data_IF_815382505758
#
_entry.id   IF_815382505758
#
_cell.length_a   1.000
_cell.length_b   1.000
_cell.length_c   1.000
_cell.angle_alpha   90.00
_cell.angle_beta   90.00
_cell.angle_gamma   90.00
#
_symmetry.space_group_name_H-M   'P 1'
#
loop_
_entity.id
_entity.type
_entity.pdbx_description
1 polymer ?
#
# COMPACT_ATOMS: atom_id res chain seq x y z
N UNK A 1 -41.24 2.61 10.03
CA UNK A 1 -39.91 2.31 11.26
C UNK A 1 -39.69 3.47 11.15
N UNK A 2 -39.11 4.13 12.79
CA UNK A 2 -38.73 5.16 13.23
C UNK A 2 -37.02 5.35 13.38
N UNK A 3 -36.33 5.91 12.79
CA UNK A 3 -34.90 5.38 12.75
C UNK A 3 -34.07 6.64 12.76
N UNK A 4 -33.06 6.39 13.17
CA UNK A 4 -31.86 7.49 13.82
C UNK A 4 -31.06 7.90 13.89
N UNK A 5 -29.89 8.69 13.08
CA UNK A 5 -28.24 8.58 13.61
C UNK A 5 -28.06 8.42 14.48
N UNK A 6 -26.93 7.52 14.76
CA UNK A 6 -26.02 7.38 16.52
C UNK A 6 -24.94 7.64 16.06
N UNK A 7 -23.87 7.39 15.19
CA UNK A 7 -22.55 7.74 14.81
C UNK A 7 -22.39 8.22 13.67
N UNK A 8 -21.21 8.97 13.29
CA UNK A 8 -20.93 9.53 11.93
C UNK A 8 -19.30 8.67 11.67
N UNK A 9 -19.36 7.83 10.98
CA UNK A 9 -17.89 7.38 10.59
C UNK A 9 -17.02 8.23 9.25
N UNK A 10 -16.34 8.35 9.55
CA UNK A 10 -15.52 9.36 8.47
C UNK A 10 -14.41 8.21 7.86
N UNK A 11 -13.89 8.10 6.56
CA UNK A 11 -12.79 7.11 6.05
C UNK A 11 -11.49 8.22 5.96
N UNK A 12 -12.17 9.35 5.42
CA UNK A 12 -10.35 10.09 5.49
C UNK A 12 -10.96 11.18 5.32
N UNK A 13 -9.86 12.56 5.35
CA UNK A 13 -10.11 14.12 5.18
C UNK A 13 -10.80 14.66 3.61
N UNK A 14 -10.76 13.66 2.73
CA UNK A 14 -11.11 14.01 1.47
C UNK A 14 -12.45 14.89 1.52
N UNK A 15 -12.62 16.01 0.55
CA UNK A 15 -13.77 16.93 0.97
C UNK A 15 -15.36 16.38 0.71
N UNK A 16 -15.10 15.48 -0.21
CA UNK A 16 -16.46 14.59 -0.80
C UNK A 16 -16.61 13.94 0.31
N UNK A 17 -15.73 13.63 1.12
CA UNK A 17 -16.30 12.52 2.60
C UNK A 17 -16.51 13.41 4.23
N UNK A 18 -15.82 14.47 3.80
CA UNK A 18 -16.14 15.44 5.18
C UNK A 18 -16.61 16.78 5.10
N UNK A 19 -17.02 17.03 3.76
CA UNK A 19 -17.70 18.48 3.70
C UNK A 19 -19.10 18.56 3.88
N UNK A 20 -20.05 17.03 3.94
CA UNK A 20 -21.67 17.69 5.02
C UNK A 20 -20.99 17.64 6.03
N UNK A 21 -20.09 17.43 6.42
CA UNK A 21 -20.15 17.04 8.37
C UNK A 21 -21.07 18.71 8.63
N UNK A 22 -20.64 20.16 8.47
CA UNK A 22 -21.34 21.24 9.58
C UNK A 22 -23.03 21.03 8.84
N UNK A 23 -23.23 20.71 7.60
CA UNK A 23 -24.45 20.39 7.41
C UNK A 23 -25.34 19.22 8.49
N UNK A 24 -24.79 18.35 8.24
CA UNK A 24 -25.53 17.49 9.12
C UNK A 24 -25.24 17.56 10.32
N UNK A 25 -24.68 18.18 11.25
CA UNK A 25 -24.63 19.10 12.80
C UNK A 25 -25.94 20.05 12.77
N UNK A 26 -25.96 20.42 11.83
CA UNK A 26 -26.86 21.97 11.68
C UNK A 26 -28.61 21.06 11.77
N UNK A 27 -28.88 20.06 10.91
CA UNK A 27 -29.65 19.17 11.27
C UNK A 27 -30.00 18.12 12.09
N UNK A 28 -29.26 17.61 12.71
CA UNK A 28 -28.65 16.84 13.88
C UNK A 28 -28.25 17.17 14.77
N UNK A 29 -28.33 18.26 15.59
CA UNK A 29 -27.70 18.62 16.82
C UNK A 29 -26.76 17.73 17.83
N UNK A 30 -27.59 16.38 18.04
CA UNK A 30 -26.97 15.55 18.80
C UNK A 30 -26.15 14.90 18.37
N UNK A 31 -25.77 14.95 16.95
CA UNK A 31 -24.49 14.31 16.76
C UNK A 31 -23.62 14.63 16.61
N UNK A 32 -23.18 16.10 17.32
CA UNK A 32 -21.84 16.84 17.31
C UNK A 32 -20.73 16.22 17.82
N UNK A 33 -21.44 15.14 19.30
CA UNK A 33 -20.17 14.13 19.87
C UNK A 33 -20.75 13.21 19.14
N UNK A 34 -20.77 12.64 18.17
CA UNK A 34 -20.98 11.26 17.43
C UNK A 34 -20.22 11.44 15.94
N UNK A 35 -19.04 12.47 16.10
CA UNK A 35 -19.21 12.16 14.43
C UNK A 35 -17.31 11.70 14.54
N UNK A 36 -16.92 10.89 14.02
CA UNK A 36 -15.99 9.92 14.66
C UNK A 36 -14.77 9.85 13.12
N UNK A 37 -13.33 10.41 13.23
CA UNK A 37 -12.17 10.22 11.97
C UNK A 37 -11.08 10.18 12.94
N UNK A 38 -10.40 9.45 12.38
CA UNK A 38 -8.52 9.51 12.33
C UNK A 38 -8.10 10.37 12.28
N UNK A 39 -7.08 11.45 13.00
CA UNK A 39 -6.62 12.48 12.96
C UNK A 39 -8.05 13.29 12.84
N UNK A 40 -8.92 13.76 13.96
CA UNK A 40 -10.24 14.42 13.78
C UNK A 40 -9.95 15.73 13.76
N UNK A 41 -10.70 16.47 13.37
CA UNK A 41 -10.72 18.20 13.32
C UNK A 41 -11.62 18.39 14.66
N UNK A 42 -11.54 19.65 14.80
CA UNK A 42 -12.08 20.60 15.91
C UNK A 42 -13.63 20.01 15.73
N UNK A 43 -13.50 19.52 17.18
CA UNK A 43 -15.64 18.69 17.49
C UNK A 43 -15.85 17.25 16.83
N UNK A 44 -14.53 16.52 16.48
CA UNK A 44 -14.82 15.21 16.31
C UNK A 44 -14.26 14.30 17.22
N UNK A 45 -14.39 13.27 17.33
CA UNK A 45 -13.82 12.44 17.70
C UNK A 45 -12.81 11.18 17.10
N UNK A 46 -11.55 11.04 17.81
CA UNK A 46 -11.02 9.83 17.45
C UNK A 46 -11.78 8.66 17.35
N UNK A 47 -11.18 8.06 16.43
CA UNK A 47 -10.93 6.59 15.98
C UNK A 47 -9.58 6.11 15.92
N UNK A 48 -9.66 4.75 16.55
CA UNK A 48 -8.27 3.35 16.71
C UNK A 48 -8.97 2.51 15.69
N UNK A 49 -7.64 2.01 15.17
CA UNK A 49 -7.79 0.67 14.81
C UNK A 49 -8.43 -0.63 15.75
N UNK A 50 -9.22 -1.26 15.35
CA UNK A 50 -10.02 -2.06 16.36
C UNK A 50 -11.26 -1.39 16.57
N UNK A 51 -11.31 -0.65 17.04
CA UNK A 51 -12.55 0.29 17.74
C UNK A 51 -13.88 -0.48 17.21
N UNK A 52 -14.75 -0.55 18.21
CA UNK A 52 -16.07 -0.99 17.62
C UNK A 52 -17.02 -0.11 17.98
N UNK A 53 -18.06 -0.11 17.16
CA UNK A 53 -19.49 0.73 17.14
C UNK A 53 -20.51 0.08 16.98
N UNK A 54 -21.52 0.19 18.23
CA UNK A 54 -22.65 -0.67 17.77
C UNK A 54 -24.17 0.14 17.99
N UNK A 55 -25.04 -0.58 17.26
CA UNK A 55 -26.35 -0.39 17.63
C UNK A 55 -27.06 -1.34 17.39
N UNK A 56 -28.50 -1.25 17.20
CA UNK A 56 -29.51 -2.07 17.27
C UNK A 56 -29.46 -3.06 16.18
N UNK A 57 -28.91 -4.50 15.81
CA UNK A 57 -28.41 -5.38 15.19
C UNK A 57 -27.36 -5.11 13.83
N UNK A 58 -26.65 -4.18 14.61
CA UNK A 58 -25.03 -4.07 13.50
C UNK A 58 -23.84 -3.85 14.58
N UNK A 59 -23.04 -4.75 14.46
CA UNK A 59 -21.81 -4.34 14.88
C UNK A 59 -20.58 -3.60 13.73
N UNK A 60 -19.86 -2.66 13.86
CA UNK A 60 -19.22 -1.90 13.14
C UNK A 60 -17.94 -2.06 13.75
N UNK A 61 -16.50 -2.33 13.15
CA UNK A 61 -15.34 -2.87 13.68
C UNK A 61 -14.56 -1.64 12.57
N UNK A 62 -13.89 -0.65 13.27
CA UNK A 62 -13.27 -0.03 12.29
C UNK A 62 -11.62 -0.83 12.15
N UNK A 63 -11.13 -0.10 10.87
CA UNK A 63 -9.76 -0.78 10.36
C UNK A 63 -8.81 0.53 9.63
N UNK A 64 -7.92 1.18 10.42
CA UNK A 64 -7.16 1.86 9.46
C UNK A 64 -6.01 1.32 8.43
N UNK A 65 -6.36 1.48 7.62
CA UNK A 65 -6.19 1.37 6.35
C UNK A 65 -5.26 2.32 5.43
N UNK A 66 -3.97 2.90 5.83
CA UNK A 66 -3.49 4.32 4.91
C UNK A 66 -2.74 4.02 3.50
N UNK A 67 -2.88 4.51 2.86
CA UNK A 67 -2.27 5.01 1.40
C UNK A 67 -2.73 5.59 0.44
N UNK A 68 -4.33 5.52 0.26
CA UNK A 68 -5.06 6.67 -0.26
C UNK A 68 -4.97 7.80 0.43
N UNK A 69 -4.53 8.08 1.64
CA UNK A 69 -4.46 8.82 2.62
C UNK A 69 -4.03 8.31 4.01
N UNK A 70 -3.37 9.02 4.38
CA UNK A 70 -2.69 8.39 5.88
C UNK A 70 -3.37 8.29 7.06
N UNK A 71 -4.79 8.98 6.91
CA UNK A 71 -5.93 9.12 7.89
C UNK A 71 -6.65 8.13 7.68
N UNK A 72 -6.78 7.46 6.62
CA UNK A 72 -7.47 6.48 5.68
C UNK A 72 -8.29 5.44 7.05
N UNK A 73 -9.48 5.07 7.02
CA UNK A 73 -10.50 3.96 7.36
C UNK A 73 -11.25 3.32 6.75
N UNK A 74 -11.03 2.54 7.15
CA UNK A 74 -12.16 1.11 6.74
C UNK A 74 -13.05 0.72 7.31
N UNK A 75 -14.23 0.15 7.16
CA UNK A 75 -15.12 -0.21 8.10
C UNK A 75 -15.72 -1.69 7.73
N UNK A 76 -15.89 -2.55 9.13
CA UNK A 76 -16.53 -3.48 8.76
C UNK A 76 -17.43 -4.03 9.12
N UNK A 77 -18.66 -4.49 8.89
CA UNK A 77 -20.16 -4.63 9.30
C UNK A 77 -19.90 -6.18 9.61
N UNK A 78 -19.72 -6.66 11.03
CA UNK A 78 -19.13 -7.85 11.16
C UNK A 78 -20.47 -9.12 10.92
N UNK A 79 -21.72 -8.84 11.03
CA UNK A 79 -22.86 -9.90 10.90
C UNK A 79 -23.44 -10.19 9.35
N UNK A 80 -22.82 -9.51 8.23
CA UNK A 80 -22.24 -9.56 7.02
C UNK A 80 -21.18 -9.78 6.31
N UNK A 81 -19.89 -9.96 7.27
CA UNK A 81 -18.92 -10.08 6.83
C UNK A 81 -18.32 -8.77 5.33
N UNK A 82 -18.92 -7.60 5.76
CA UNK A 82 -18.87 -6.85 4.60
C UNK A 82 -18.10 -6.20 4.63
N UNK A 83 -17.29 -5.10 4.09
CA UNK A 83 -16.45 -3.84 4.06
C UNK A 83 -16.97 -2.96 3.55
N UNK A 84 -16.96 -1.71 3.90
CA UNK A 84 -16.72 0.03 3.77
C UNK A 84 -15.44 0.10 3.23
N UNK A 85 -15.50 0.36 2.21
CA UNK A 85 -13.65 0.29 2.00
C UNK A 85 -13.22 1.88 1.54
N UNK A 86 -13.86 2.90 1.72
CA UNK A 86 -13.82 4.07 1.19
C UNK A 86 -13.24 4.32 -0.15
N UNK A 87 -12.02 5.47 -0.28
CA UNK A 87 -11.36 5.15 -1.27
C UNK A 87 -10.50 3.98 -1.45
N UNK A 88 -9.69 3.01 -0.75
CA UNK A 88 -8.95 2.42 -1.25
C UNK A 88 -9.60 0.99 -1.94
N UNK A 89 -10.38 0.94 -2.04
CA UNK A 89 -10.95 -0.25 -3.27
C UNK A 89 -12.71 -0.03 -3.56
N UNK A 90 -12.20 0.87 -4.97
CA UNK A 90 -13.57 1.44 -5.30
C UNK A 90 -14.33 0.47 -6.44
N UNK A 91 -15.66 0.66 -6.54
CA UNK A 91 -16.31 -0.37 -7.43
C UNK A 91 -16.40 -0.32 -8.91
N UNK A 92 -15.53 0.86 -9.61
CA UNK A 92 -14.79 0.79 -10.90
C UNK A 92 -13.76 1.47 -10.27
N UNK A 93 -12.94 1.46 -11.67
CA UNK A 93 -11.60 2.08 -12.00
C UNK A 93 -10.58 1.30 -10.72
N UNK A 94 -9.17 1.90 -10.24
CA UNK A 94 -8.29 2.26 -9.65
C UNK A 94 -8.52 3.47 -8.73
N UNK A 95 -8.21 3.23 -7.29
CA UNK A 95 -7.87 4.53 -6.20
C UNK A 95 -6.45 5.19 -6.91
N UNK A 96 -6.78 6.69 -6.67
CA UNK A 96 -5.53 7.25 -6.15
C UNK A 96 -4.90 7.40 -5.30
N UNK A 97 -3.57 6.81 -5.03
CA UNK A 97 -2.29 6.78 -3.99
C UNK A 97 -1.71 7.89 -3.90
N UNK A 98 -1.67 8.36 -2.47
CA UNK A 98 -0.40 8.61 -2.23
C UNK A 98 0.62 8.35 -1.26
N UNK A 99 0.85 7.20 -1.02
CA UNK A 99 1.72 5.83 -0.45
C UNK A 99 1.58 4.30 -1.11
N UNK A 100 2.24 4.06 -2.38
CA UNK A 100 2.23 3.06 -2.60
C UNK A 100 2.34 1.40 -2.10
N UNK A 101 3.66 1.59 -1.24
CA UNK A 101 4.06 0.81 -0.43
C UNK A 101 2.73 0.71 1.27
N UNK A 102 2.13 1.71 1.77
CA UNK A 102 1.76 1.48 2.85
C UNK A 102 0.21 0.94 2.09
N UNK A 103 0.00 2.00 0.50
CA UNK A 103 -1.30 1.24 0.37
C UNK A 103 -1.58 -0.33 0.18
N UNK A 104 -0.10 -0.80 -0.52
CA UNK A 104 -0.16 -1.99 -0.32
C UNK A 104 -0.58 -2.89 0.32
N UNK A 105 0.48 -2.25 1.73
CA UNK A 105 0.19 -3.03 3.10
C UNK A 105 -1.13 -3.33 3.47
N UNK A 106 -2.02 -2.41 3.56
CA UNK A 106 -3.21 -1.61 3.33
C UNK A 106 -3.85 -2.91 2.78
N UNK A 107 -3.93 -3.05 1.38
CA UNK A 107 -4.99 -3.90 0.50
C UNK A 107 -4.54 -5.57 1.82
N UNK A 108 -2.98 -5.63 1.47
CA UNK A 108 -3.53 -6.94 2.34
C UNK A 108 -3.92 -7.16 3.47
N UNK A 109 -3.70 -6.04 4.17
CA UNK A 109 -4.61 -6.06 5.73
C UNK A 109 -6.14 -6.29 5.51
N UNK A 110 -6.65 -5.49 4.82
CA UNK A 110 -7.84 -5.52 4.06
C UNK A 110 -8.33 -7.06 3.82
N UNK A 111 -7.53 -7.97 3.19
CA UNK A 111 -8.08 -8.50 2.36
C UNK A 111 -7.75 -9.99 3.42
N UNK A 112 -6.89 -10.05 4.63
CA UNK A 112 -7.07 -10.41 5.52
C UNK A 112 -8.30 -11.14 6.65
N UNK A 113 -9.07 -9.68 6.50
CA UNK A 113 -10.42 -9.38 7.27
C UNK A 113 -11.14 -10.74 6.44
N UNK A 114 -11.27 -11.49 5.88
CA UNK A 114 -12.18 -12.03 5.14
C UNK A 114 -13.65 -11.57 4.51
N UNK A 115 -13.79 -10.67 4.55
CA UNK A 115 -14.62 -10.10 4.29
C UNK A 115 -14.99 -10.50 2.71
N UNK A 116 -16.40 -10.67 2.48
CA UNK A 116 -16.88 -11.05 0.90
C UNK A 116 -17.32 -10.06 -0.11
N UNK A 117 -18.21 -8.79 0.61
CA UNK A 117 -18.72 -7.83 -0.37
C UNK A 117 -17.55 -6.65 0.46
N UNK A 118 -17.53 -5.83 -0.62
CA UNK A 118 -17.32 -4.38 -0.74
C UNK A 118 -18.64 -3.60 -0.78
N UNK A 119 -18.73 -2.98 -0.01
CA UNK A 119 -19.12 -1.13 0.00
C UNK A 119 -18.13 0.07 0.13
N UNK A 120 -17.63 0.22 -1.70
CA UNK A 120 -16.81 1.21 -1.49
C UNK A 120 -17.65 2.59 -1.49
N UNK A 121 -16.84 3.92 -1.24
CA UNK A 121 -17.26 4.81 -1.54
C UNK A 121 -18.29 5.59 -2.96
N UNK A 122 -17.43 4.79 -3.53
CA UNK A 122 -17.24 5.33 -5.52
C UNK A 122 -17.62 4.07 -5.83
N UNK A 123 -19.18 4.03 -6.99
CA UNK A 123 -19.00 3.17 -8.08
C UNK A 123 -20.10 1.99 -7.63
N UNK A 124 -20.21 1.11 -8.21
CA UNK A 124 -20.99 -0.06 -7.48
C UNK A 124 -20.29 -0.86 -6.67
N UNK A 125 -21.37 -1.61 -5.90
CA UNK A 125 -20.82 -2.88 -4.53
C UNK A 125 -20.07 -3.81 -5.45
N UNK A 126 -19.03 -4.38 -4.57
CA UNK A 126 -18.05 -5.26 -4.96
C UNK A 126 -18.42 -6.14 -4.47
N UNK A 127 -19.04 -7.60 -5.54
CA UNK A 127 -19.99 -8.42 -4.68
C UNK A 127 -18.62 -9.81 -4.88
N UNK A 128 -17.33 -9.56 -5.10
CA UNK A 128 -16.24 -10.47 -4.92
C UNK A 128 -15.15 -9.59 -4.34
N UNK A 129 -14.74 -8.98 -2.77
CA UNK A 129 -14.25 -8.21 -2.31
C UNK A 129 -12.72 -8.57 -2.79
N UNK A 130 -12.28 -9.90 -2.31
CA UNK A 130 -10.77 -11.12 -2.32
C UNK A 130 -10.39 -10.49 -3.28
N UNK A 131 -11.59 -11.09 -4.51
CA UNK A 131 -10.91 -11.05 -6.17
C UNK A 131 -10.35 -9.77 -6.46
N UNK A 132 -11.35 -8.98 -6.15
CA UNK A 132 -11.11 -7.24 -6.33
C UNK A 132 -9.81 -6.74 -5.87
N UNK A 133 -9.57 -7.00 -4.32
CA UNK A 133 -8.17 -6.57 -4.03
C UNK A 133 -7.01 -7.42 -4.43
N UNK A 134 -6.88 -8.87 -4.51
CA UNK A 134 -6.26 -9.38 -5.52
C UNK A 134 -5.80 -8.93 -6.60
N UNK A 135 -6.91 -8.23 -7.35
CA UNK A 135 -6.28 -7.58 -8.89
C UNK A 135 -5.88 -6.36 -8.31
N UNK A 136 -6.59 -5.39 -7.72
CA UNK A 136 -5.58 -4.32 -7.56
C UNK A 136 -4.14 -4.41 -7.16
N UNK A 137 -3.96 -5.57 -6.03
CA UNK A 137 -2.01 -5.87 -5.66
C UNK A 137 -1.54 -6.25 -6.99
N UNK A 138 -1.95 -6.99 -7.98
CA UNK A 138 -1.55 -7.82 -9.32
C UNK A 138 -1.13 -6.46 -10.14
N UNK A 139 -1.84 -5.84 -10.29
CA UNK A 139 -1.76 -4.27 -11.04
C UNK A 139 -0.45 -3.35 -10.38
N UNK A 140 -0.78 -3.26 -8.87
CA UNK A 140 0.67 -2.60 -8.93
C UNK A 140 2.08 -3.30 -8.83
N UNK A 141 1.95 -4.54 -8.17
CA UNK A 141 3.07 -5.66 -8.43
C UNK A 141 3.31 -5.68 -10.15
N UNK A 142 2.55 -5.70 -11.28
CA UNK A 142 2.99 -5.64 -12.48
C UNK A 142 3.36 -4.06 -13.12
N UNK A 143 3.02 -3.46 -11.80
CA UNK A 143 3.99 -1.94 -12.55
C UNK A 143 4.87 -1.36 -12.00
N UNK A 144 5.03 -2.44 -10.67
CA UNK A 144 6.83 -2.17 -10.19
C UNK A 144 7.73 -2.92 -11.20
N UNK A 145 6.94 -4.50 -11.69
CA UNK A 145 7.99 -5.17 -12.57
C UNK A 145 8.29 -4.21 -14.09
N UNK A 146 7.25 -3.63 -14.49
CA UNK A 146 7.65 -2.98 -15.97
C UNK A 146 8.23 -1.95 -15.72
N UNK A 147 8.49 -0.79 -14.99
CA UNK A 147 9.44 -0.19 -14.21
C UNK A 147 11.00 -0.74 -13.92
N UNK A 148 11.16 -1.44 -13.82
CA UNK A 148 12.02 -3.02 -13.66
C UNK A 148 13.18 -2.89 -14.74
N UNK A 149 11.50 -3.09 -15.60
CA UNK A 149 12.05 -4.03 -17.21
C UNK A 149 12.32 -2.34 -18.05
N UNK A 150 12.07 -1.28 -17.68
CA UNK A 150 12.23 -0.36 -18.68
C UNK A 150 13.75 0.37 -18.16
N UNK A 151 13.92 0.64 -16.73
CA UNK A 151 15.46 0.85 -16.09
C UNK A 151 16.13 -0.30 -16.77
N UNK A 152 15.72 -1.91 -16.93
CA UNK A 152 16.68 -2.36 -17.58
C UNK A 152 17.30 -2.37 -19.39
N UNK A 153 16.13 -1.92 -19.36
CA UNK A 153 16.39 -1.61 -20.78
C UNK A 153 16.78 -0.14 -21.20
N UNK A 154 16.94 0.54 -20.75
CA UNK A 154 17.52 1.99 -21.01
C UNK A 154 18.96 1.46 -20.12
N UNK A 155 19.36 0.99 -19.20
CA UNK A 155 20.95 0.73 -18.81
C UNK A 155 21.47 0.01 -20.57
N UNK A 156 21.02 -0.95 -20.67
CA UNK A 156 21.41 -1.85 -22.09
C UNK A 156 21.74 -1.09 -23.24
N UNK A 157 20.71 -0.09 -23.19
CA UNK A 157 21.47 1.43 -23.99
C UNK A 157 22.78 2.04 -23.85
N UNK A 158 22.94 1.98 -22.49
CA UNK A 158 24.24 2.78 -21.94
C UNK A 158 24.05 3.62 -21.76
N UNK A 159 23.13 4.19 -21.09
CA UNK A 159 22.34 5.24 -20.08
C UNK A 159 22.38 4.97 -18.63
N UNK A 160 23.21 5.70 -17.98
CA UNK A 160 23.23 5.54 -16.50
C UNK A 160 21.98 5.38 -15.44
N UNK A 161 21.53 6.44 -15.94
CA UNK A 161 19.98 6.98 -14.97
C UNK A 161 19.17 8.10 -16.16
N UNK A 162 17.92 7.70 -15.65
CA UNK A 162 16.60 8.55 -16.62
C UNK A 162 15.69 8.83 -15.76
N UNK A 163 15.12 9.71 -15.91
CA UNK A 163 14.03 10.91 -15.48
C UNK A 163 12.53 9.59 -15.42
N UNK A 164 11.90 10.53 -14.61
CA UNK A 164 10.06 9.95 -14.72
C UNK A 164 9.59 9.87 -16.12
N UNK A 165 9.73 11.47 -16.58
CA UNK A 165 9.42 11.38 -18.11
C UNK A 165 10.25 10.31 -19.05
N UNK A 166 10.96 9.82 -19.23
CA UNK A 166 11.97 8.92 -19.91
C UNK A 166 11.25 7.66 -19.86
N UNK A 167 11.30 7.64 -18.31
CA UNK A 167 10.53 6.00 -17.74
C UNK A 167 9.17 5.74 -18.61
N UNK A 168 8.13 6.78 -18.17
CA UNK A 168 6.75 7.30 -18.79
C UNK A 168 6.78 7.03 -20.55
N UNK A 169 7.96 7.59 -20.98
CA UNK A 169 8.03 7.11 -22.64
C UNK A 169 8.26 5.80 -23.10
N UNK A 170 9.05 5.05 -22.21
CA UNK A 170 9.59 3.87 -22.27
C UNK A 170 8.59 2.85 -22.29
N UNK A 171 7.40 2.67 -21.04
CA UNK A 171 6.66 2.22 -20.55
C UNK A 171 5.45 2.13 -21.34
N UNK A 172 4.98 3.39 -21.59
CA UNK A 172 3.53 3.73 -22.62
C UNK A 172 3.87 4.07 -24.26
N UNK A 173 5.16 4.55 -24.23
CA UNK A 173 5.51 5.17 -25.83
C UNK A 173 5.12 6.52 -25.81
N UNK A 174 5.57 7.23 -26.80
CA UNK A 174 5.46 8.65 -27.03
C UNK A 174 4.49 9.42 -27.28
N UNK A 175 3.26 8.45 -27.67
CA UNK A 175 2.35 9.23 -28.71
C UNK A 175 0.85 9.16 -27.54
N UNK A 176 1.42 9.59 -26.44
CA UNK A 176 0.67 10.01 -25.14
C UNK A 176 0.33 11.76 -24.95
N UNK A 177 -0.88 11.49 -25.01
CA UNK A 177 -1.45 13.17 -24.26
C UNK A 177 -0.26 13.85 -23.07
N UNK A 178 0.00 15.35 -23.27
CA UNK A 178 0.58 15.56 -22.25
C UNK A 178 -0.12 15.49 -20.74
N UNK A 179 -1.59 15.95 -20.99
CA UNK A 179 -2.37 15.92 -19.80
C UNK A 179 -2.55 14.21 -19.16
N UNK A 180 -2.61 13.34 -19.53
CA UNK A 180 -2.47 11.70 -19.12
C UNK A 180 -1.10 11.51 -18.79
N UNK A 181 -0.11 12.16 -19.56
CA UNK A 181 1.14 11.91 -19.00
C UNK A 181 1.42 12.47 -17.58
N UNK A 182 1.53 14.00 -17.84
CA UNK A 182 1.43 14.94 -16.32
C UNK A 182 0.93 14.53 -15.35
N UNK A 183 -0.71 14.38 -15.15
CA UNK A 183 -1.22 14.25 -14.69
C UNK A 183 -1.56 12.87 -13.66
N UNK A 184 -1.34 11.81 -14.60
CA UNK A 184 -1.73 10.64 -14.28
C UNK A 184 -0.71 9.87 -14.09
N UNK A 185 0.06 9.50 -14.94
CA UNK A 185 0.94 8.45 -15.63
C UNK A 185 2.76 8.66 -14.56
N UNK A 186 3.21 10.19 -14.70
CA UNK A 186 4.08 10.82 -14.16
C UNK A 186 4.45 10.60 -12.35
N UNK A 187 3.21 10.74 -11.69
CA UNK A 187 2.66 11.12 -10.64
C UNK A 187 3.23 9.48 -9.80
N UNK A 188 2.57 8.64 -10.76
CA UNK A 188 2.12 7.13 -10.35
C UNK A 188 3.52 6.53 -10.16
N UNK A 189 4.03 6.59 -11.49
CA UNK A 189 5.71 6.15 -11.65
C UNK A 189 6.19 6.78 -10.63
N UNK A 190 6.43 7.67 -10.44
CA UNK A 190 7.59 8.72 -8.98
C UNK A 190 6.52 7.66 -7.78
N UNK A 191 5.75 7.37 -8.15
CA UNK A 191 5.43 6.30 -6.20
C UNK A 191 6.10 5.36 -6.31
N UNK A 192 5.76 4.33 -7.57
CA UNK A 192 6.17 3.43 -8.06
C UNK A 192 7.97 3.16 -7.69
N UNK A 193 8.47 4.22 -7.87
CA UNK A 193 10.11 4.22 -7.94
C UNK A 193 10.63 4.79 -6.87
N UNK A 194 9.29 5.88 -6.01
CA UNK A 194 9.60 5.62 -4.46
C UNK A 194 9.65 4.31 -3.40
N UNK A 195 8.63 3.76 -3.84
CA UNK A 195 8.01 2.13 -3.50
C UNK A 195 10.02 1.81 -3.53
N UNK A 196 9.98 1.12 -5.25
CA UNK A 196 11.04 0.46 -4.86
C UNK A 196 12.16 0.94 -4.38
N UNK A 197 12.41 1.96 -4.08
CA UNK A 197 14.18 2.89 -3.33
C UNK A 197 13.49 2.31 -1.81
N UNK A 198 12.60 2.46 -1.37
CA UNK A 198 12.35 2.15 0.28
C UNK A 198 12.29 0.28 0.05
N UNK A 199 12.02 0.13 -0.97
CA UNK A 199 12.45 -1.82 -0.90
C UNK A 199 13.98 -2.00 -1.47
N UNK A 200 14.98 -0.78 -1.44
CA UNK A 200 16.15 -0.87 -2.25
C UNK A 200 16.42 -1.77 -3.20
N UNK A 201 15.50 -1.75 -4.18
CA UNK A 201 15.60 -2.00 -5.97
C UNK A 201 16.58 -0.52 -6.79
N UNK A 202 16.08 0.24 -6.40
CA UNK A 202 16.13 1.18 -7.13
C UNK A 202 16.80 2.33 -6.49
N UNK A 203 17.95 3.43 -6.95
CA UNK A 203 18.15 4.51 -6.33
C UNK A 203 18.00 5.45 -7.34
N UNK A 204 18.11 7.17 -6.83
CA UNK A 204 18.39 7.95 -7.64
C UNK A 204 19.61 9.24 -7.83
N UNK A 205 20.00 9.74 -8.97
CA UNK A 205 20.73 10.80 -8.66
C UNK A 205 20.28 12.27 -9.01
N UNK A 206 20.64 13.52 -8.84
CA UNK A 206 20.47 15.01 -9.22
C UNK A 206 21.49 15.19 -9.74
N UNK A 207 20.79 15.33 -11.18
CA UNK A 207 22.01 16.08 -12.20
C UNK A 207 21.39 16.77 -13.44
N UNK A 208 21.63 17.93 -13.81
CA UNK A 208 21.17 18.92 -14.00
C UNK A 208 19.88 19.46 -14.01
N UNK A 209 19.88 19.35 -12.66
CA UNK A 209 18.74 19.98 -11.82
C UNK A 209 17.53 19.04 -11.43
N UNK A 210 17.48 18.05 -12.43
CA UNK A 210 16.35 16.87 -12.41
C UNK A 210 16.85 15.56 -11.63
N UNK A 211 16.21 15.10 -11.09
CA UNK A 211 15.86 13.71 -10.45
C UNK A 211 15.79 13.18 -11.54
N UNK A 212 17.29 11.69 -11.50
CA UNK A 212 17.64 10.55 -12.39
C UNK A 212 17.50 9.21 -11.32
N UNK A 213 16.59 8.41 -11.93
CA UNK A 213 16.36 6.87 -11.43
C UNK A 213 17.86 6.15 -12.29
N UNK A 214 18.06 5.11 -11.82
CA UNK A 214 18.77 3.70 -11.99
C UNK A 214 18.09 2.67 -11.02
N UNK A 215 18.65 1.05 -11.07
CA UNK A 215 18.63 -0.07 -10.86
C UNK A 215 19.65 0.10 -10.40
N UNK A 216 19.04 -0.67 -9.01
CA UNK A 216 20.50 -0.91 -7.68
C UNK A 216 21.06 -2.12 -8.09
N UNK A 217 21.71 -2.74 -8.84
CA UNK A 217 22.01 -4.22 -8.88
C UNK A 217 21.64 -4.66 -7.22
N UNK A 218 21.18 -5.74 -7.35
CA UNK A 218 21.41 -6.78 -6.01
C UNK A 218 22.63 -6.93 -6.13
N UNK A 219 23.59 -6.36 -5.03
CA UNK A 219 24.59 -7.31 -4.56
C UNK A 219 24.77 -8.62 -4.33
N UNK A 220 25.11 -9.39 -5.48
CA UNK A 220 24.98 -10.60 -5.48
C UNK A 220 25.94 -11.31 -4.23
N UNK A 221 26.18 -11.22 -3.61
CA UNK A 221 27.07 -11.74 -2.83
C UNK A 221 27.72 -12.94 -3.46
N UNK A 222 28.88 -12.58 -3.47
CA UNK A 222 30.29 -13.61 -3.88
C UNK A 222 30.83 -13.80 -2.58
N UNK A 223 29.75 -14.34 -1.67
CA UNK A 223 30.28 -15.31 -0.73
C UNK A 223 30.86 -16.65 -1.38
N UNK A 224 31.95 -17.02 -1.43
CA UNK A 224 32.64 -18.02 -1.62
C UNK A 224 32.58 -19.27 -1.05
N UNK A 225 31.68 -19.90 -2.25
CA UNK A 225 31.27 -21.22 -1.91
C UNK A 225 32.79 -21.96 -2.63
N UNK A 226 34.28 -21.99 -1.93
CA UNK A 226 34.85 -23.21 -2.06
C UNK A 226 34.31 -24.48 -1.78
N UNK A 227 34.29 -25.65 -2.83
CA UNK A 227 33.98 -26.56 -2.37
C UNK A 227 34.82 -27.29 -1.27
N UNK A 228 34.07 -27.79 -0.32
CA UNK A 228 34.72 -28.65 0.77
C UNK A 228 35.18 -30.00 0.27
N UNK A 229 36.71 -30.45 0.38
CA UNK A 229 37.48 -31.40 -0.21
C UNK A 229 37.39 -32.50 1.08
N UNK A 230 36.88 -33.44 1.23
CA UNK A 230 36.77 -34.42 2.41
C UNK A 230 38.34 -34.98 3.13
N UNK A 231 38.36 -35.01 4.55
CA UNK A 231 38.99 -35.06 5.34
C UNK A 231 39.83 -36.40 4.80
N UNK A 232 41.66 -36.38 5.33
CA UNK A 232 42.11 -37.66 5.91
C UNK A 232 42.22 -37.48 7.21
N UNK A 233 41.79 -38.45 7.88
CA UNK A 233 41.94 -38.88 9.94
C UNK A 233 43.59 -39.15 9.76
N UNK A 234 44.18 -38.34 10.87
CA UNK A 234 45.15 -39.37 11.26
C UNK A 234 45.06 -39.06 12.45
N UNK A 235 44.95 -40.41 13.44
CA UNK A 235 44.84 -40.91 14.85
C UNK A 235 46.13 -40.39 15.69
N UNK A 236 46.32 -40.00 17.05
CA UNK A 236 47.16 -39.31 18.00
C UNK A 236 46.41 -40.41 19.04
N UNK A 237 46.93 -41.10 18.88
CA UNK A 237 47.18 -42.32 20.76
C UNK A 237 47.71 -41.10 21.51
N UNK A 238 46.70 -40.97 22.72
CA UNK A 238 47.35 -40.72 23.83
C UNK A 238 48.20 -41.60 25.33
N UNK A 239 49.08 -42.02 25.12
CA UNK A 239 49.69 -42.91 26.01
C UNK A 239 49.97 -42.31 27.96
N UNK A 240 50.07 -43.34 28.14
CA UNK A 240 49.89 -43.05 29.81
C UNK A 240 51.57 -43.43 29.92
N UNK A 241 52.28 -43.15 30.92
CA UNK A 241 53.16 -43.75 31.66
C UNK A 241 53.22 -44.17 32.71
N UNK A 242 53.24 -45.42 33.01
CA UNK A 242 52.73 -46.37 34.65
C UNK A 242 54.07 -46.95 34.22
N UNK A 243 55.45 -46.94 35.10
CA UNK A 243 56.11 -47.63 35.88
C UNK A 243 56.93 -47.04 37.16
N UNK A 244 56.49 -47.11 38.30
CA UNK A 244 56.78 -48.10 38.99
C UNK A 244 58.54 -48.29 39.51
N UNK A 245 59.26 -47.40 39.99
CA UNK A 245 59.93 -47.76 41.25
C UNK A 245 60.23 -46.82 42.46
#
# INVERSE_FOLDING_TARGET
MNISLSYVLLTHWHGDHTGGVPDLVRLYPHLRDHIYKNEPDKGQQGITNGQIFQVEGATVRAIHAPGHSDDHMCFILEEERAMFTGDNVLGHGTSAVEDLGTFMASLQKMHSQNCAVGHPAHGATITNLPAKIAGELSQKWRREKQVMIALGKVRRRGLKSVTVTDLVSEIYGEALDEETRTLALEPFIGEVLRKLADDNKVAFEMRGGKRKWYSVEAAVQQSVCKPFSPVRRTSFVLGVPMQAF
#
